data_IF_751621779287
#
_entry.id   IF_751621779287
#
_cell.length_a   1.000
_cell.length_b   1.000
_cell.length_c   1.000
_cell.angle_alpha   90.00
_cell.angle_beta   90.00
_cell.angle_gamma   90.00
#
_symmetry.space_group_name_H-M   'P 1'
#
loop_
_entity.id
_entity.type
_entity.pdbx_description
1 polymer ?
#
# COMPACT_ATOMS: atom_id res chain seq x y z
N UNK A 1 -39.18 -6.35 -27.68
CA UNK A 1 -37.86 -6.20 -27.95
C UNK A 1 -37.99 -5.37 -29.66
N UNK A 2 -39.42 -5.42 -29.83
CA UNK A 2 -39.58 -5.11 -31.31
C UNK A 2 -40.46 -3.83 -31.60
N UNK A 3 -41.10 -3.24 -30.54
CA UNK A 3 -41.53 -1.73 -30.00
C UNK A 3 -40.91 -1.16 -29.92
N UNK A 4 -39.08 -0.96 -29.79
CA UNK A 4 -38.42 0.33 -29.76
C UNK A 4 -37.63 0.74 -30.95
N UNK A 5 -37.89 -0.46 -31.87
CA UNK A 5 -36.69 0.09 -33.11
C UNK A 5 -38.11 0.91 -34.24
N UNK A 6 -39.15 1.22 -34.15
CA UNK A 6 -40.17 2.01 -35.15
C UNK A 6 -40.36 3.59 -34.69
N UNK A 7 -39.06 3.97 -33.43
CA UNK A 7 -39.18 5.30 -33.49
C UNK A 7 -37.75 5.52 -34.02
N UNK A 8 -36.86 5.18 -34.13
CA UNK A 8 -35.20 5.42 -34.25
C UNK A 8 -35.02 5.40 -35.95
N UNK A 9 -36.37 5.34 -37.04
CA UNK A 9 -35.68 5.89 -38.22
C UNK A 9 -36.75 7.02 -38.80
N UNK A 10 -36.51 8.37 -38.22
CA UNK A 10 -36.77 9.38 -39.34
C UNK A 10 -35.86 10.25 -40.22
N UNK A 11 -35.00 8.74 -40.20
CA UNK A 11 -34.01 9.37 -41.81
C UNK A 11 -34.83 9.72 -43.39
N UNK A 12 -35.86 8.79 -43.37
CA UNK A 12 -36.09 8.70 -44.93
C UNK A 12 -36.76 10.01 -45.37
N UNK A 13 -37.36 11.09 -44.90
CA UNK A 13 -37.76 12.09 -45.48
C UNK A 13 -37.43 13.75 -45.64
N UNK A 14 -35.57 13.45 -45.36
CA UNK A 14 -34.93 14.68 -45.94
C UNK A 14 -35.25 15.70 -45.35
N UNK A 15 -36.11 15.93 -43.99
CA UNK A 15 -35.96 17.40 -43.56
C UNK A 15 -35.93 16.90 -41.82
N UNK A 16 -34.81 16.95 -41.02
CA UNK A 16 -34.82 16.83 -39.89
C UNK A 16 -34.67 18.77 -39.69
N UNK A 17 -35.66 18.43 -38.35
CA UNK A 17 -36.15 19.75 -37.71
C UNK A 17 -35.32 19.86 -37.12
N UNK A 18 -34.29 21.38 -36.91
CA UNK A 18 -33.33 21.65 -36.60
C UNK A 18 -33.07 22.02 -35.13
N UNK A 19 -34.04 21.92 -34.48
CA UNK A 19 -34.60 20.98 -33.13
C UNK A 19 -33.74 20.21 -32.28
N UNK A 20 -33.76 19.21 -33.12
CA UNK A 20 -33.40 17.60 -32.65
C UNK A 20 -32.29 17.41 -32.63
N UNK A 21 -31.21 18.21 -33.90
CA UNK A 21 -29.83 18.04 -33.82
C UNK A 21 -29.15 18.31 -32.95
N UNK A 22 -29.35 19.36 -32.36
CA UNK A 22 -28.45 19.81 -31.21
C UNK A 22 -28.28 19.29 -30.23
N UNK A 23 -29.49 18.51 -29.20
CA UNK A 23 -29.43 17.39 -27.99
C UNK A 23 -28.26 16.25 -28.47
N UNK A 24 -28.29 15.98 -29.78
CA UNK A 24 -27.59 14.57 -29.98
C UNK A 24 -26.16 15.07 -30.13
N UNK A 25 -25.56 16.00 -30.64
CA UNK A 25 -24.46 16.32 -31.05
C UNK A 25 -23.85 16.91 -29.82
N UNK A 26 -24.13 17.13 -28.67
CA UNK A 26 -23.41 17.75 -27.87
C UNK A 26 -23.59 16.07 -26.24
N UNK A 27 -24.74 15.45 -26.19
CA UNK A 27 -25.32 14.85 -25.60
C UNK A 27 -24.21 12.95 -26.11
N UNK A 28 -24.05 12.99 -26.77
CA UNK A 28 -23.48 11.56 -27.57
C UNK A 28 -21.97 11.76 -26.94
N UNK A 29 -20.84 12.83 -27.23
CA UNK A 29 -19.77 12.90 -27.14
C UNK A 29 -19.59 12.98 -25.45
N UNK A 30 -20.24 13.72 -24.94
CA UNK A 30 -20.67 13.42 -22.98
C UNK A 30 -21.07 11.94 -22.47
N UNK A 31 -21.80 11.06 -23.35
CA UNK A 31 -22.55 9.71 -22.72
C UNK A 31 -20.93 9.01 -22.55
N UNK A 32 -20.34 9.23 -24.04
CA UNK A 32 -19.27 7.84 -24.35
C UNK A 32 -18.12 8.87 -23.81
N UNK A 33 -17.89 9.33 -23.28
CA UNK A 33 -16.86 10.28 -22.31
C UNK A 33 -17.06 9.86 -20.94
N UNK A 34 -18.08 9.80 -20.21
CA UNK A 34 -18.81 9.27 -18.98
C UNK A 34 -18.64 8.05 -19.16
N UNK A 35 -18.83 7.47 -20.22
CA UNK A 35 -18.94 6.01 -20.05
C UNK A 35 -17.28 5.19 -20.15
N UNK A 36 -16.26 6.12 -20.86
CA UNK A 36 -15.23 5.62 -20.79
C UNK A 36 -14.37 6.18 -19.74
N UNK A 37 -14.61 6.96 -19.08
CA UNK A 37 -14.43 7.35 -17.28
C UNK A 37 -14.75 6.31 -16.59
N UNK A 38 -16.31 6.13 -17.03
CA UNK A 38 -16.64 4.53 -16.12
C UNK A 38 -15.83 3.46 -16.51
N UNK A 39 -16.00 2.96 -17.61
CA UNK A 39 -14.54 1.65 -17.81
C UNK A 39 -13.78 1.81 -17.64
N UNK A 40 -12.98 2.59 -17.69
CA UNK A 40 -11.74 3.36 -16.47
C UNK A 40 -11.66 2.90 -15.33
N UNK A 41 -12.58 3.22 -14.70
CA UNK A 41 -12.71 3.37 -13.21
C UNK A 41 -13.00 1.86 -12.75
N UNK A 42 -13.87 1.27 -13.69
CA UNK A 42 -14.37 -0.42 -14.08
C UNK A 42 -13.51 -1.22 -13.89
N UNK A 43 -12.02 -0.87 -15.08
CA UNK A 43 -10.78 -1.94 -14.26
C UNK A 43 -10.22 -1.69 -13.09
N UNK A 44 -9.92 -0.94 -12.21
CA UNK A 44 -9.69 -0.53 -11.41
C UNK A 44 -10.37 -1.02 -10.12
N UNK A 45 -11.39 -0.79 -10.00
CA UNK A 45 -12.94 -1.40 -9.29
C UNK A 45 -12.67 -2.86 -9.67
N UNK A 46 -12.82 -3.17 -10.97
CA UNK A 46 -12.28 -4.96 -11.03
C UNK A 46 -11.51 -5.61 -10.45
N UNK A 47 -10.01 -4.69 -10.57
CA UNK A 47 -8.96 -5.03 -9.93
C UNK A 47 -9.34 -5.67 -8.49
N UNK A 48 -9.53 -4.49 -7.46
CA UNK A 48 -9.43 -4.04 -6.22
C UNK A 48 -10.63 -5.45 -5.91
N UNK A 49 -11.91 -5.96 -6.57
CA UNK A 49 -12.44 -6.53 -6.23
C UNK A 49 -12.06 -8.04 -6.48
N UNK A 50 -11.35 -8.27 -7.30
CA UNK A 50 -10.91 -9.61 -7.55
C UNK A 50 -9.53 -9.89 -6.59
N UNK A 51 -9.10 -8.75 -6.06
CA UNK A 51 -7.68 -9.25 -4.77
C UNK A 51 -8.30 -9.40 -3.80
N UNK A 52 -10.24 -9.02 -3.15
CA UNK A 52 -10.59 -8.90 -2.27
C UNK A 52 -11.46 -10.47 -2.00
N UNK A 53 -11.92 -10.84 -3.09
CA UNK A 53 -12.63 -11.89 -2.97
C UNK A 53 -11.62 -13.04 -3.60
N UNK A 54 -10.11 -12.87 -3.90
CA UNK A 54 -9.24 -14.00 -3.99
C UNK A 54 -8.94 -14.18 -2.96
N UNK A 55 -8.73 -13.53 -1.61
CA UNK A 55 -8.21 -13.09 -0.48
C UNK A 55 -8.46 -14.12 0.64
N UNK A 56 -10.51 -14.67 -0.08
CA UNK A 56 -11.41 -15.55 0.91
C UNK A 56 -10.69 -17.66 -0.11
N UNK A 57 -9.93 -17.36 -0.98
CA UNK A 57 -9.55 -18.28 -1.21
C UNK A 57 -8.71 -19.24 -0.09
N UNK A 58 -8.77 -20.71 -0.15
CA UNK A 58 -7.95 -20.89 1.05
C UNK A 58 -6.02 -20.79 0.41
N UNK A 59 -5.35 -20.28 1.52
CA UNK A 59 -4.61 -19.81 2.13
C UNK A 59 -3.39 -20.93 1.14
N UNK A 60 -2.26 -20.70 0.75
CA UNK A 60 -1.32 -21.70 0.60
C UNK A 60 -0.20 -21.62 1.14
N UNK A 61 -0.25 -22.85 1.81
CA UNK A 61 1.28 -23.04 2.74
C UNK A 61 2.03 -22.90 2.03
N UNK A 62 2.99 -21.76 2.51
CA UNK A 62 4.74 -21.40 2.18
C UNK A 62 5.38 -22.16 2.36
N UNK A 63 6.45 -22.37 1.21
CA UNK A 63 6.96 -23.35 1.04
C UNK A 63 8.53 -22.53 2.27
N UNK A 64 9.03 -23.37 2.89
CA UNK A 64 10.12 -23.00 3.89
C UNK A 64 11.32 -23.28 3.69
N UNK A 65 12.40 -23.27 4.08
CA UNK A 65 13.73 -23.65 4.11
C UNK A 65 13.81 -24.76 5.28
N UNK A 66 14.06 -25.71 5.20
CA UNK A 66 14.32 -26.20 6.52
C UNK A 66 15.61 -26.06 7.08
N UNK A 67 16.40 -25.15 6.64
CA UNK A 67 17.67 -24.91 7.24
C UNK A 67 16.80 -23.26 7.44
N UNK A 68 17.47 -22.58 9.05
CA UNK A 68 17.50 -21.00 8.95
C UNK A 68 18.87 -20.45 8.24
N UNK A 69 18.40 -19.64 7.14
CA UNK A 69 19.63 -18.78 6.76
C UNK A 69 20.47 -18.20 7.89
N UNK A 70 21.61 -17.40 8.09
CA UNK A 70 21.86 -16.18 8.15
C UNK A 70 21.29 -15.10 8.09
N UNK A 71 20.91 -14.54 9.06
CA UNK A 71 20.53 -13.14 8.53
C UNK A 71 21.17 -12.26 9.34
N UNK A 72 21.10 -10.66 8.77
CA UNK A 72 21.34 -9.90 9.36
C UNK A 72 19.71 -8.86 9.04
N UNK A 73 19.37 -7.79 10.80
CA UNK A 73 18.89 -7.42 10.98
C UNK A 73 19.18 -5.50 10.46
N UNK A 74 18.47 -5.09 9.64
CA UNK A 74 18.78 -3.54 9.15
C UNK A 74 17.46 -2.88 9.84
N UNK A 75 18.21 -2.52 10.91
CA UNK A 75 16.71 -0.97 11.12
C UNK A 75 17.30 0.56 11.24
N UNK A 76 16.83 1.22 10.73
CA UNK A 76 17.15 2.63 10.49
C UNK A 76 16.28 3.09 11.70
N UNK A 77 16.62 4.09 12.06
CA UNK A 77 16.36 4.73 13.49
C UNK A 77 17.00 6.40 13.79
N UNK A 78 15.69 7.55 13.94
CA UNK A 78 16.11 8.94 13.83
C UNK A 78 15.48 9.15 14.75
N UNK A 79 15.89 9.70 15.84
CA UNK A 79 15.36 10.31 16.96
C UNK A 79 14.44 8.99 18.02
N UNK A 80 14.36 7.78 17.91
CA UNK A 80 14.01 7.25 18.88
C UNK A 80 14.01 6.68 20.06
N UNK A 81 15.13 6.91 20.59
CA UNK A 81 15.49 7.10 22.08
C UNK A 81 14.13 6.90 23.17
N UNK A 82 12.64 7.25 22.65
CA UNK A 82 11.98 6.51 24.06
C UNK A 82 11.19 5.29 23.71
N UNK A 83 11.42 4.86 22.27
CA UNK A 83 10.72 3.61 21.75
C UNK A 83 11.86 2.71 21.37
N UNK A 84 13.05 2.37 21.01
CA UNK A 84 13.76 1.84 20.90
C UNK A 84 14.53 0.67 21.88
N UNK A 85 14.61 0.76 22.68
CA UNK A 85 14.76 -0.26 23.62
C UNK A 85 13.30 -1.30 23.80
N UNK A 86 12.50 -0.92 23.74
CA UNK A 86 11.10 -1.74 23.53
C UNK A 86 11.23 -2.57 22.49
N UNK A 87 11.82 -1.73 21.77
CA UNK A 87 11.61 -2.53 20.44
C UNK A 87 12.68 -3.53 20.16
N UNK A 88 13.94 -3.33 20.69
CA UNK A 88 14.81 -3.80 21.06
C UNK A 88 14.42 -5.67 21.78
N UNK A 89 13.82 -5.37 22.71
CA UNK A 89 13.72 -6.26 24.24
C UNK A 89 12.71 -7.69 23.18
N UNK A 90 11.92 -6.87 21.81
CA UNK A 90 11.03 -7.92 21.23
C UNK A 90 11.94 -8.67 19.97
N UNK A 91 13.03 -7.71 19.32
CA UNK A 91 13.93 -8.26 18.59
C UNK A 91 14.98 -9.22 18.78
N UNK A 92 15.59 -8.93 19.64
CA UNK A 92 17.12 -9.87 20.62
C UNK A 92 16.37 -10.67 20.68
N UNK A 93 15.20 -11.37 21.15
CA UNK A 93 15.20 -12.57 21.73
C UNK A 93 14.62 -13.72 20.37
N UNK A 94 14.18 -13.19 19.47
CA UNK A 94 14.06 -13.59 18.05
C UNK A 94 15.76 -13.66 17.18
N UNK A 95 16.79 -13.53 17.58
CA UNK A 95 17.92 -13.77 17.05
C UNK A 95 18.75 -15.05 17.79
N UNK A 96 19.61 -15.45 16.27
CA UNK A 96 20.49 -16.93 17.24
C UNK A 96 21.69 -16.71 16.53
N UNK A 97 22.32 -17.65 17.33
CA UNK A 97 23.62 -17.44 17.23
C UNK A 97 24.44 -17.21 15.84
N UNK A 98 24.96 -16.21 15.44
CA UNK A 98 25.63 -15.70 13.98
C UNK A 98 24.39 -14.71 13.33
N UNK A 99 23.28 -14.33 13.67
CA UNK A 99 22.72 -13.31 13.20
C UNK A 99 22.99 -11.83 13.81
N UNK A 100 22.90 -11.04 13.14
CA UNK A 100 23.50 -9.75 13.43
C UNK A 100 22.29 -8.65 13.86
N UNK A 101 21.83 -7.70 14.87
CA UNK A 101 21.07 -6.47 14.47
C UNK A 101 21.91 -5.19 14.45
N UNK A 102 21.79 -4.75 13.08
CA UNK A 102 22.45 -3.29 13.02
C UNK A 102 21.09 -2.59 13.21
N UNK A 103 21.86 -1.37 14.33
CA UNK A 103 20.96 -0.11 13.73
C UNK A 103 21.52 1.33 13.61
N UNK A 104 20.92 1.50 12.47
CA UNK A 104 21.43 2.66 12.12
C UNK A 104 20.42 4.33 12.23
N UNK A 105 21.61 4.64 12.77
CA UNK A 105 21.13 5.92 13.56
C UNK A 105 21.30 7.08 12.64
N UNK A 106 20.31 7.17 12.18
CA UNK A 106 20.45 8.36 11.20
C UNK A 106 20.06 9.63 11.67
N UNK A 107 21.25 10.64 10.85
CA UNK A 107 21.01 11.38 11.56
C UNK A 107 20.28 11.78 13.16
N UNK A 108 20.72 11.16 14.18
CA UNK A 108 19.73 11.31 15.40
C UNK A 108 20.73 12.74 16.11
N UNK A 109 19.77 13.36 17.12
CA UNK A 109 20.36 14.39 18.41
C UNK A 109 19.89 14.32 19.50
N UNK A 110 19.67 12.92 19.90
CA UNK A 110 19.19 12.31 20.96
C UNK A 110 19.75 11.11 21.36
N UNK A 111 19.62 10.21 22.48
CA UNK A 111 20.33 9.11 23.24
C UNK A 111 19.88 7.77 22.25
N UNK A 112 19.58 7.58 20.94
CA UNK A 112 18.93 6.47 19.95
C UNK A 112 20.38 5.38 20.09
N UNK A 113 21.29 6.29 19.74
CA UNK A 113 22.31 5.32 19.50
C UNK A 113 23.23 4.26 20.90
N UNK A 114 23.10 5.22 21.54
CA UNK A 114 23.61 4.87 23.26
C UNK A 114 22.64 3.59 23.67
N UNK A 115 21.14 4.25 23.63
CA UNK A 115 20.26 3.33 24.10
C UNK A 115 20.32 2.03 23.19
N UNK A 116 20.65 1.96 21.90
CA UNK A 116 20.57 0.57 21.22
C UNK A 116 21.73 0.26 21.56
N UNK A 117 23.25 0.43 21.87
CA UNK A 117 24.58 -0.20 21.65
C UNK A 117 24.35 -0.59 23.36
N UNK A 118 23.77 -0.36 24.32
CA UNK A 118 23.53 -0.41 25.72
C UNK A 118 22.85 -2.19 25.74
N UNK A 119 21.67 -1.85 24.60
CA UNK A 119 20.95 -3.26 24.65
C UNK A 119 21.54 -4.73 23.81
N UNK A 120 22.70 -4.12 23.17
CA UNK A 120 23.51 -5.43 22.94
C UNK A 120 23.45 -5.35 20.83
N UNK A 121 22.70 -4.39 20.69
CA UNK A 121 22.77 -4.05 18.88
C UNK A 121 24.17 -4.02 18.64
N UNK A 122 24.42 -3.78 17.71
CA UNK A 122 25.66 -3.23 16.48
C UNK A 122 25.23 -1.76 16.17
N UNK A 123 25.58 -0.68 16.47
CA UNK A 123 24.95 0.89 15.87
C UNK A 123 26.29 1.16 15.26
N UNK A 124 25.44 1.85 14.05
CA UNK A 124 26.20 2.63 13.00
C UNK A 124 25.63 4.11 12.92
N UNK A 125 26.77 5.24 13.35
CA UNK A 125 26.13 6.42 13.24
C UNK A 125 26.38 7.17 11.92
N UNK A 126 25.44 7.51 11.36
CA UNK A 126 25.36 8.51 9.90
C UNK A 126 24.49 9.74 10.24
N UNK A 127 25.93 10.69 9.63
CA UNK A 127 25.36 12.32 9.56
C UNK A 127 24.95 12.62 8.54
N UNK A 128 24.48 13.01 8.00
CA UNK A 128 23.93 13.35 6.50
C UNK A 128 22.97 14.12 5.89
N UNK A 129 23.15 15.47 5.61
CA UNK A 129 22.01 16.14 5.75
C UNK A 129 21.06 16.57 4.64
N UNK A 130 21.96 16.21 3.50
CA UNK A 130 21.59 16.34 2.09
C UNK A 130 20.79 15.21 1.42
N UNK A 131 21.24 14.32 2.47
CA UNK A 131 20.88 12.79 1.98
C UNK A 131 19.56 11.99 3.13
N UNK A 132 18.72 12.82 2.97
CA UNK A 132 17.36 12.79 4.14
C UNK A 132 16.91 11.83 4.07
N UNK A 133 16.29 10.35 4.92
CA UNK A 133 15.27 9.50 4.39
C UNK A 133 16.03 7.91 4.29
N UNK A 134 14.69 6.90 5.00
CA UNK A 134 14.85 5.65 5.24
C UNK A 134 15.51 4.89 4.07
N UNK A 135 15.33 5.25 2.77
CA UNK A 135 16.31 4.66 2.26
C UNK A 135 17.80 4.78 1.73
N UNK A 136 18.22 6.05 2.21
CA UNK A 136 20.15 6.19 2.27
C UNK A 136 20.17 5.81 3.46
N UNK A 137 19.72 5.26 4.54
CA UNK A 137 19.82 4.97 5.90
C UNK A 137 20.20 3.37 5.78
N UNK A 138 19.25 2.44 5.06
CA UNK A 138 19.27 1.34 4.55
C UNK A 138 20.39 0.91 3.73
N UNK A 139 20.62 1.82 2.84
CA UNK A 139 21.85 1.97 1.70
C UNK A 139 23.25 1.96 2.14
N UNK A 140 22.89 2.81 3.59
CA UNK A 140 23.91 2.85 4.30
C UNK A 140 24.85 1.67 5.21
N UNK A 141 23.67 1.09 5.85
CA UNK A 141 23.27 -0.53 6.04
C UNK A 141 23.62 -1.57 5.20
N UNK A 142 23.80 -1.77 4.30
CA UNK A 142 23.93 -2.60 3.55
C UNK A 142 25.17 -2.59 3.38
N UNK A 143 25.46 -1.09 2.52
CA UNK A 143 27.25 -1.00 2.51
C UNK A 143 28.10 -1.64 3.51
N UNK A 144 27.60 -1.48 4.79
CA UNK A 144 28.91 -2.12 6.16
C UNK A 144 28.47 -3.84 6.19
N UNK A 145 27.41 -4.20 5.62
CA UNK A 145 27.25 -6.08 5.86
C UNK A 145 28.06 -6.33 4.53
N UNK A 146 28.46 -5.54 3.25
CA UNK A 146 28.91 -6.26 1.97
C UNK A 146 29.83 -6.91 2.18
N UNK A 147 31.04 -6.56 3.47
CA UNK A 147 32.20 -7.72 3.57
C UNK A 147 32.58 -8.66 3.68
N UNK A 148 30.95 -8.85 4.64
CA UNK A 148 30.61 -10.15 5.26
C UNK A 148 28.97 -10.46 5.34
N UNK A 149 28.62 -10.36 3.78
CA UNK A 149 26.72 -10.55 3.97
C UNK A 149 26.26 -12.01 3.77
N UNK A 150 25.07 -11.42 4.79
CA UNK A 150 24.15 -12.39 5.30
C UNK A 150 23.34 -13.47 4.27
N UNK A 151 22.83 -14.58 4.32
CA UNK A 151 22.42 -15.38 3.11
C UNK A 151 20.59 -14.45 2.70
N UNK A 152 20.10 -13.94 3.90
CA UNK A 152 18.89 -12.92 4.16
C UNK A 152 19.11 -11.79 5.14
N UNK A 153 18.78 -10.57 4.21
CA UNK A 153 18.62 -9.34 4.87
C UNK A 153 17.04 -8.72 5.69
N UNK A 154 16.72 -8.89 6.63
CA UNK A 154 15.85 -8.22 7.36
C UNK A 154 15.91 -6.68 7.46
N UNK A 155 14.58 -6.13 7.52
CA UNK A 155 14.46 -5.08 7.52
C UNK A 155 13.41 -4.76 8.10
N UNK A 156 13.70 -3.76 9.23
CA UNK A 156 12.27 -3.53 10.42
C UNK A 156 13.10 -2.12 10.81
N UNK A 157 11.35 -1.75 11.06
CA UNK A 157 11.54 -0.16 11.13
C UNK A 157 11.53 -0.18 13.01
N UNK A 158 12.23 0.91 13.30
CA UNK A 158 12.38 1.33 14.98
C UNK A 158 11.21 1.45 16.06
N UNK A 159 9.96 1.54 14.96
CA UNK A 159 8.92 1.53 15.91
C UNK A 159 8.18 0.54 15.97
N UNK A 160 8.15 -0.66 15.06
CA UNK A 160 7.55 -1.57 15.22
C UNK A 160 7.73 -2.42 16.32
N UNK A 161 6.74 -3.23 16.30
CA UNK A 161 6.81 -4.47 17.02
C UNK A 161 6.63 -5.47 15.97
N UNK A 162 7.29 -6.47 16.26
CA UNK A 162 8.19 -8.04 15.63
C UNK A 162 6.96 -9.14 16.32
N UNK A 163 6.37 -9.71 15.42
CA UNK A 163 5.58 -11.07 16.54
C UNK A 163 6.63 -12.14 16.79
N UNK A 164 6.10 -12.89 17.54
CA UNK A 164 7.29 -14.07 17.63
C UNK A 164 7.56 -14.98 16.46
N UNK A 165 8.93 -15.26 16.34
CA UNK A 165 8.74 -16.22 15.01
C UNK A 165 8.70 -15.52 14.07
N UNK A 166 8.26 -14.09 13.72
CA UNK A 166 8.04 -13.61 12.62
C UNK A 166 9.30 -13.35 11.65
N UNK A 167 11.06 -13.51 11.95
CA UNK A 167 11.83 -12.77 11.57
C UNK A 167 12.65 -14.31 10.86
N UNK A 168 12.25 -15.38 11.34
CA UNK A 168 12.37 -16.50 11.09
C UNK A 168 11.61 -17.07 9.96
N UNK A 169 10.54 -16.89 9.78
CA UNK A 169 9.35 -17.14 9.54
C UNK A 169 9.71 -16.50 7.80
N UNK A 170 10.09 -15.27 7.71
CA UNK A 170 10.18 -14.63 6.53
C UNK A 170 11.30 -14.83 5.69
N UNK A 171 12.46 -15.03 6.83
CA UNK A 171 13.58 -15.33 6.08
C UNK A 171 14.16 -16.82 5.74
N UNK A 172 13.08 -17.59 6.17
CA UNK A 172 12.86 -19.36 5.59
C UNK A 172 12.33 -18.97 4.31
N UNK A 173 11.43 -18.16 4.22
CA UNK A 173 10.47 -18.56 2.86
C UNK A 173 11.07 -17.15 2.12
N UNK A 174 12.04 -16.60 2.03
CA UNK A 174 12.74 -15.30 1.16
C UNK A 174 14.13 -16.93 0.57
N UNK A 175 14.62 -17.50 1.37
CA UNK A 175 15.70 -18.31 1.13
C UNK A 175 14.89 -19.22 -0.02
N UNK A 176 13.58 -20.43 0.67
CA UNK A 176 13.25 -21.32 0.14
C UNK A 176 12.59 -20.88 -1.72
N UNK A 177 12.46 -19.89 -1.79
CA UNK A 177 11.70 -18.99 -2.97
C UNK A 177 12.59 -18.47 -3.67
N UNK A 178 13.86 -17.90 -3.43
CA UNK A 178 14.68 -16.62 -3.76
C UNK A 178 14.08 -15.62 -4.38
N UNK A 179 13.00 -15.12 -3.42
CA UNK A 179 12.65 -14.22 -3.61
C UNK A 179 12.45 -12.79 -2.21
N UNK A 180 12.22 -12.12 -2.39
CA UNK A 180 11.84 -11.40 -1.58
C UNK A 180 10.07 -11.16 -0.84
N UNK A 181 10.22 -11.28 0.57
CA UNK A 181 8.99 -11.63 1.11
C UNK A 181 8.51 -10.39 2.28
N UNK A 182 7.33 -10.00 1.96
CA UNK A 182 6.76 -8.86 2.79
C UNK A 182 5.88 -9.86 4.09
N UNK A 183 5.91 -9.31 5.28
CA UNK A 183 5.17 -9.91 6.29
C UNK A 183 3.91 -9.10 6.48
N UNK A 184 3.05 -9.71 7.61
CA UNK A 184 1.77 -9.12 7.51
C UNK A 184 2.45 -8.07 8.55
N UNK A 185 1.75 -6.18 7.52
CA UNK A 185 1.76 -5.37 8.25
C UNK A 185 0.36 -4.65 8.73
N UNK A 186 0.22 -4.69 10.19
CA UNK A 186 -0.88 -4.01 10.85
C UNK A 186 -0.85 -2.78 11.64
N UNK A 187 -1.77 -1.73 11.77
CA UNK A 187 -1.68 -0.96 12.68
C UNK A 187 -2.31 -1.34 13.97
N UNK A 188 -1.99 -1.16 14.72
CA UNK A 188 -2.46 -1.19 16.13
C UNK A 188 -3.24 0.45 16.68
N UNK A 189 -4.62 0.20 16.88
CA UNK A 189 -5.31 1.27 17.42
C UNK A 189 -5.20 1.52 19.02
N UNK A 190 -5.51 2.91 19.23
CA UNK A 190 -5.29 3.30 20.36
C UNK A 190 -6.33 3.17 21.19
N UNK A 191 -6.14 3.21 22.44
CA UNK A 191 -7.53 2.20 23.34
C UNK A 191 -8.86 2.88 23.25
N UNK A 192 -9.04 3.89 23.21
CA UNK A 192 -9.98 4.84 22.49
C UNK A 192 -9.72 5.50 21.09
N UNK A 193 -10.29 4.75 20.67
CA UNK A 193 -10.37 4.98 18.79
C UNK A 193 -10.77 6.12 18.20
N UNK A 194 -10.27 7.49 17.41
CA UNK A 194 -11.40 8.30 16.89
C UNK A 194 -11.95 7.40 15.78
N UNK A 195 -13.26 7.27 15.60
CA UNK A 195 -13.60 7.17 13.90
C UNK A 195 -12.91 6.89 12.59
N UNK A 196 -12.22 8.04 12.53
CA UNK A 196 -11.65 8.17 11.49
C UNK A 196 -10.51 7.72 11.77
N UNK A 197 -9.62 7.06 12.66
CA UNK A 197 -8.59 6.33 12.81
C UNK A 197 -9.03 4.84 12.30
N UNK A 198 -10.07 4.51 13.35
CA UNK A 198 -10.82 3.02 12.65
C UNK A 198 -11.43 3.10 11.24
N UNK A 199 -11.53 3.81 10.68
CA UNK A 199 -11.91 3.80 9.20
C UNK A 199 -10.64 3.89 8.45
N UNK A 200 -9.23 4.61 9.05
CA UNK A 200 -8.31 4.59 8.56
C UNK A 200 -7.59 2.88 8.41
N UNK A 201 -7.87 2.48 9.79
CA UNK A 201 -7.07 1.27 10.09
C UNK A 201 -7.83 0.28 9.21
N UNK A 202 -8.71 0.16 8.83
CA UNK A 202 -9.60 -0.90 7.54
C UNK A 202 -9.39 -0.76 6.60
N UNK A 203 -8.89 0.85 6.14
CA UNK A 203 -8.33 0.97 4.78
C UNK A 203 -6.73 0.14 4.36
N UNK A 204 -5.91 0.58 5.57
CA UNK A 204 -4.74 -0.16 6.09
C UNK A 204 -4.83 -1.56 6.05
N UNK A 205 -5.34 -2.25 6.78
CA UNK A 205 -5.77 -3.56 6.61
C UNK A 205 -6.41 -4.32 5.31
N UNK A 206 -7.16 -3.39 4.42
CA UNK A 206 -7.56 -3.70 3.23
C UNK A 206 -6.35 -3.89 2.39
N UNK A 207 -5.67 -2.67 2.51
CA UNK A 207 -4.13 -2.38 1.65
C UNK A 207 -3.30 -3.67 1.90
N UNK A 208 -2.76 -3.92 3.43
CA UNK A 208 -1.98 -4.78 3.79
C UNK A 208 -2.14 -6.10 3.97
N UNK A 209 -3.19 -6.14 4.14
CA UNK A 209 -3.92 -7.92 4.46
C UNK A 209 -4.40 -8.24 3.17
N UNK A 210 -5.69 -7.86 3.30
CA UNK A 210 -6.49 -8.29 2.71
C UNK A 210 -6.14 -8.48 0.67
N UNK A 211 -5.60 -7.38 0.16
CA UNK A 211 -5.19 -7.32 -1.41
C UNK A 211 -4.19 -8.62 -1.38
N UNK A 212 -2.64 -8.31 -0.96
CA UNK A 212 -1.65 -8.97 -0.86
C UNK A 212 -1.85 -10.27 -0.68
N UNK A 213 -2.56 -10.91 0.22
CA UNK A 213 -3.37 -12.35 0.65
C UNK A 213 -3.96 -12.70 -1.07
N UNK A 214 -4.36 -11.74 -1.28
CA UNK A 214 -5.47 -12.06 -2.58
C UNK A 214 -4.47 -12.80 -3.58
N UNK A 215 -3.92 -11.64 -4.10
CA UNK A 215 -2.32 -11.50 -5.11
C UNK A 215 -1.57 -13.02 -4.78
N UNK A 216 -1.13 -13.38 -3.33
CA UNK A 216 -0.47 -14.45 -3.45
C UNK A 216 -1.40 -15.82 -3.42
N UNK A 217 -2.54 -15.76 -3.20
CA UNK A 217 -3.53 -16.55 -3.54
C UNK A 217 -3.73 -17.27 -4.87
N UNK A 218 -3.73 -16.17 -6.22
CA UNK A 218 -3.62 -16.18 -7.47
C UNK A 218 -2.46 -16.33 -7.62
N UNK A 219 -1.45 -16.78 -7.16
CA UNK A 219 0.20 -16.60 -7.62
C UNK A 219 1.22 -15.27 -7.42
N UNK A 220 0.68 -14.59 -7.43
CA UNK A 220 1.22 -12.97 -8.12
C UNK A 220 2.15 -12.30 -7.31
N UNK A 221 2.61 -11.36 -7.21
CA UNK A 221 3.41 -10.77 -6.27
C UNK A 221 2.78 -9.45 -5.96
N UNK A 222 3.34 -8.98 -4.49
CA UNK A 222 2.99 -7.80 -4.02
C UNK A 222 3.81 -6.61 -3.70
N UNK A 223 3.02 -5.70 -3.15
CA UNK A 223 3.88 -4.67 -3.13
C UNK A 223 4.67 -4.78 -1.61
N UNK A 224 5.72 -4.01 -1.22
CA UNK A 224 6.17 -3.99 0.08
C UNK A 224 5.51 -2.77 0.63
N UNK A 225 5.67 -3.03 1.84
CA UNK A 225 5.03 -2.01 3.02
C UNK A 225 6.05 -1.46 3.99
N UNK A 226 7.59 -1.07 3.61
CA UNK A 226 8.22 -0.99 4.28
C UNK A 226 9.06 -1.57 6.00
N UNK A 227 7.90 -2.51 6.44
CA UNK A 227 9.28 -3.22 7.74
C UNK A 227 8.20 -4.01 7.21
N UNK A 228 9.14 -5.13 7.95
CA UNK A 228 8.67 -6.58 8.09
C UNK A 228 9.80 -7.04 6.97
N UNK A 229 10.05 -7.26 6.03
CA UNK A 229 10.53 -7.27 4.85
C UNK A 229 12.37 -7.75 4.61
N UNK A 230 11.85 -9.06 4.58
CA UNK A 230 13.23 -10.23 4.25
C UNK A 230 13.66 -10.14 2.68
N UNK A 231 14.86 -9.98 2.55
CA UNK A 231 15.36 -10.25 0.81
C UNK A 231 16.68 -11.12 1.17
N UNK A 232 16.24 -12.08 -0.19
CA UNK A 232 17.77 -12.62 -0.27
C UNK A 232 19.40 -12.01 -0.65
N UNK A 233 20.05 -11.69 -0.12
CA UNK A 233 21.48 -10.61 -0.58
C UNK A 233 21.32 -10.54 -1.97
N UNK A 234 21.42 -11.64 -2.61
CA UNK A 234 21.47 -11.61 -4.17
C UNK A 234 20.43 -10.71 -4.58
N UNK A 235 19.09 -10.69 -4.15
CA UNK A 235 17.88 -9.96 -4.55
C UNK A 235 18.29 -8.54 -4.00
N UNK A 236 18.72 -8.08 -3.23
CA UNK A 236 18.95 -7.03 -2.81
C UNK A 236 20.16 -6.21 -2.93
N UNK A 237 21.06 -6.80 -3.46
CA UNK A 237 22.23 -6.30 -4.10
C UNK A 237 22.17 -6.01 -5.09
N UNK A 238 20.77 -6.41 -6.17
CA UNK A 238 20.87 -6.38 -7.82
C UNK A 238 20.16 -4.78 -8.16
N UNK A 239 19.91 -4.42 -6.73
CA UNK A 239 18.79 -2.91 -6.43
C UNK A 239 19.72 -1.96 -5.81
N UNK A 240 19.20 -0.34 -6.43
CA UNK A 240 19.61 0.33 -5.78
C UNK A 240 18.71 1.23 -4.72
N UNK A 241 18.88 1.40 -3.22
CA UNK A 241 18.20 1.86 -2.40
C UNK A 241 18.35 3.29 -2.32
N UNK A 242 19.17 4.27 -2.57
CA UNK A 242 19.65 5.01 -2.45
C UNK A 242 18.21 6.11 -3.00
N UNK A 243 17.38 5.97 -2.70
CA UNK A 243 16.72 6.85 -3.33
C UNK A 243 15.89 8.31 -2.48
N UNK A 244 15.37 9.60 -2.85
CA UNK A 244 14.80 10.37 -1.74
C UNK A 244 12.84 10.09 -1.74
N UNK A 245 12.75 8.79 -2.39
CA UNK A 245 11.55 8.77 -2.72
C UNK A 245 10.75 8.63 -0.77
N UNK A 246 9.79 9.38 -0.92
CA UNK A 246 9.06 9.48 0.29
C UNK A 246 8.26 8.21 0.36
N UNK A 247 8.15 6.83 -0.19
CA UNK A 247 7.47 5.12 -0.19
C UNK A 247 8.30 4.77 -0.93
N UNK A 248 9.81 4.59 -0.35
CA UNK A 248 10.77 3.88 -1.17
C UNK A 248 10.96 2.27 -1.24
N UNK A 249 10.13 1.82 -0.39
CA UNK A 249 9.47 0.06 -0.21
C UNK A 249 8.76 0.11 -1.52
N UNK A 250 7.32 0.75 -1.84
CA UNK A 250 6.75 0.85 -3.15
C UNK A 250 7.69 0.51 -4.76
N UNK A 251 8.71 1.84 -4.57
CA UNK A 251 9.78 1.86 -5.32
C UNK A 251 10.59 0.46 -5.84
N UNK A 252 11.08 0.24 -4.44
CA UNK A 252 12.11 -0.86 -4.14
C UNK A 252 11.10 -2.15 -4.65
N UNK A 253 10.06 -2.59 -4.08
CA UNK A 253 9.12 -3.77 -5.33
C UNK A 253 9.53 -3.87 -6.55
N UNK A 254 9.02 -2.42 -7.30
CA UNK A 254 9.18 -2.84 -8.31
C UNK A 254 10.09 -2.12 -8.62
N UNK A 255 11.27 -2.30 -8.48
CA UNK A 255 12.94 -1.96 -9.08
C UNK A 255 13.31 -4.03 -8.69
N UNK A 256 12.93 -4.36 -7.73
CA UNK A 256 12.93 -5.75 -7.47
C UNK A 256 12.79 -6.91 -8.15
N UNK A 257 11.25 -6.38 -8.63
CA UNK A 257 10.17 -7.38 -9.76
C UNK A 257 10.89 -6.91 -11.05
N UNK A 258 11.41 -6.18 -11.66
CA UNK A 258 11.94 -5.55 -12.69
C UNK A 258 13.32 -6.53 -12.86
N UNK A 259 13.62 -6.72 -12.03
CA UNK A 259 15.37 -7.11 -11.88
C UNK A 259 14.83 -8.89 -11.74
N UNK A 260 13.92 -8.89 -11.59
CA UNK A 260 13.77 -10.99 -11.84
C UNK A 260 13.29 -11.50 -10.02
N UNK A 261 13.66 -10.70 -9.24
CA UNK A 261 13.01 -10.54 -7.39
C UNK A 261 11.76 -10.26 -7.46
N UNK A 262 10.62 -10.32 -7.98
CA UNK A 262 9.03 -10.09 -7.77
C UNK A 262 8.95 -10.29 -6.25
N UNK A 263 8.25 -9.30 -5.17
CA UNK A 263 7.98 -10.15 -3.93
C UNK A 263 6.66 -10.51 -3.61
N UNK A 264 6.65 -11.44 -2.41
CA UNK A 264 5.59 -12.44 -2.45
C UNK A 264 5.17 -12.19 -0.31
N UNK A 265 4.27 -12.23 -0.40
CA UNK A 265 3.47 -12.16 0.51
C UNK A 265 3.45 -13.30 2.06
N UNK A 266 3.63 -12.54 2.92
CA UNK A 266 4.00 -13.95 3.80
C UNK A 266 3.29 -13.40 5.21
N UNK A 267 2.07 -13.86 5.25
CA UNK A 267 0.59 -13.68 6.06
C UNK A 267 0.45 -14.83 7.56
N UNK A 268 1.57 -15.96 7.27
CA UNK A 268 2.13 -16.04 8.96
C UNK A 268 3.10 -15.27 9.54
N UNK A 269 4.11 -14.25 9.16
CA UNK A 269 4.84 -13.04 9.50
C UNK A 269 3.81 -12.08 10.09
N UNK A 270 4.20 -11.15 11.47
CA UNK A 270 3.28 -10.02 11.75
C UNK A 270 4.17 -9.38 12.15
N UNK A 271 3.89 -8.47 11.37
CA UNK A 271 4.77 -6.95 12.13
C UNK A 271 3.51 -5.82 12.78
N UNK A 272 3.48 -5.04 13.39
CA UNK A 272 2.70 -4.30 13.91
C UNK A 272 2.91 -2.66 14.21
N UNK A 273 2.68 -1.74 13.31
CA UNK A 273 3.21 -0.55 14.03
C UNK A 273 1.67 0.38 14.88
N UNK A 274 2.17 1.23 15.09
CA UNK A 274 1.32 2.44 16.30
C UNK A 274 0.64 3.32 15.24
N UNK A 275 -0.95 3.69 14.87
CA UNK A 275 -1.29 5.11 14.94
C UNK A 275 -1.03 6.04 15.51
N UNK A 276 -0.94 6.75 15.31
CA UNK A 276 -0.33 8.95 16.16
C UNK A 276 -1.67 8.81 16.82
N UNK A 277 -1.47 9.38 17.71
CA UNK A 277 -2.95 9.99 18.68
C UNK A 277 -2.78 11.08 18.52
N UNK A 278 -1.85 12.00 18.11
CA UNK A 278 -2.25 13.70 17.83
C UNK A 278 -2.57 13.81 16.04
N UNK A 279 -3.83 14.25 16.73
CA UNK A 279 -4.59 14.92 14.79
C UNK A 279 -3.57 15.20 13.73
N UNK A 280 -2.53 16.12 14.15
CA UNK A 280 -1.60 16.47 13.26
C UNK A 280 -0.49 15.49 12.93
N UNK A 281 0.00 14.86 13.15
CA UNK A 281 1.18 13.67 13.16
C UNK A 281 0.52 12.91 12.43
N UNK A 282 -0.90 12.32 12.66
CA UNK A 282 -1.98 11.33 11.78
C UNK A 282 -1.98 12.13 10.48
N UNK A 283 -2.41 13.54 10.18
CA UNK A 283 -2.55 14.47 9.25
C UNK A 283 -1.11 13.93 8.15
N UNK A 284 -0.57 14.52 8.75
CA UNK A 284 1.20 14.14 7.94
C UNK A 284 1.35 13.16 7.60
N UNK A 285 1.36 11.98 8.53
CA UNK A 285 1.54 10.85 7.92
C UNK A 285 0.50 10.35 7.19
N UNK A 286 -0.56 10.32 6.69
CA UNK A 286 -1.67 10.24 5.66
C UNK A 286 -0.89 11.03 4.39
N UNK A 287 -0.72 12.13 4.68
CA UNK A 287 -0.74 12.88 3.32
C UNK A 287 0.50 12.49 3.02
N UNK A 288 1.84 11.95 3.58
CA UNK A 288 3.18 11.72 3.13
C UNK A 288 2.43 10.24 2.73
N UNK A 289 2.15 9.05 3.01
CA UNK A 289 1.73 7.79 2.65
C UNK A 289 0.64 8.03 1.26
N UNK A 290 -0.48 9.01 1.22
CA UNK A 290 -0.84 8.79 0.09
C UNK A 290 -0.48 9.56 -1.10
N UNK A 291 0.45 11.20 -1.27
CA UNK A 291 0.87 11.47 -1.77
C UNK A 291 2.57 10.75 -2.84
N UNK A 292 2.84 10.38 -1.24
CA UNK A 292 3.65 8.87 -2.03
C UNK A 292 3.25 8.12 -2.62
N UNK A 293 2.33 7.17 -2.36
CA UNK A 293 1.51 6.25 -3.13
C UNK A 293 1.12 6.81 -4.81
N UNK A 294 0.50 7.97 -5.15
CA UNK A 294 -0.16 8.72 -5.82
C UNK A 294 1.46 8.95 -6.63
N UNK A 295 2.53 9.23 -6.43
CA UNK A 295 3.31 9.97 -7.26
C UNK A 295 3.94 8.61 -7.94
N UNK A 296 4.41 7.44 -6.88
CA UNK A 296 4.47 5.94 -7.60
C UNK A 296 4.11 5.19 -8.83
N UNK A 297 2.38 5.45 -8.59
CA UNK A 297 1.30 4.99 -9.19
C UNK A 297 1.86 5.80 -10.52
N UNK A 298 1.79 6.89 -10.52
CA UNK A 298 1.87 7.62 -11.99
C UNK A 298 3.15 7.76 -12.80
N UNK A 299 4.15 7.10 -11.65
CA UNK A 299 5.47 7.13 -12.07
C UNK A 299 6.26 5.39 -12.74
N UNK A 300 6.03 4.76 -11.52
CA UNK A 300 5.88 3.32 -11.91
C UNK A 300 4.88 2.41 -12.54
N UNK A 301 4.17 2.61 -12.60
CA UNK A 301 2.44 2.09 -13.29
C UNK A 301 3.41 1.76 -15.23
N UNK A 302 3.60 3.47 -15.90
CA UNK A 302 3.89 2.62 -17.01
C UNK A 302 5.40 2.07 -17.01
N UNK A 303 6.14 2.06 -15.93
CA UNK A 303 7.42 0.85 -16.39
C UNK A 303 7.14 -0.05 -15.80
N UNK A 304 6.53 -0.68 -15.03
CA UNK A 304 5.96 -1.87 -15.65
C UNK A 304 5.37 -2.51 -16.15
N UNK A 305 4.47 -1.83 -16.75
CA UNK A 305 3.71 -2.08 -18.08
C UNK A 305 4.96 -2.19 -19.26
N UNK A 306 5.47 -1.46 -19.17
CA UNK A 306 6.80 -1.23 -20.42
C UNK A 306 7.73 -2.78 -19.98
N UNK A 307 7.84 -2.88 -19.14
CA UNK A 307 8.80 -4.18 -18.56
C UNK A 307 8.49 -5.65 -18.48
N UNK A 308 6.79 -5.37 -18.39
CA UNK A 308 6.38 -6.58 -18.40
C UNK A 308 6.06 -6.93 -19.79
N UNK A 309 5.54 -5.99 -20.85
CA UNK A 309 5.33 -6.49 -22.30
C UNK A 309 6.87 -6.62 -22.67
N UNK A 310 7.94 -5.72 -22.46
CA UNK A 310 9.22 -6.45 -23.12
C UNK A 310 9.69 -7.55 -22.77
N UNK A 311 9.58 -7.95 -21.38
CA UNK A 311 9.77 -9.44 -20.61
C UNK A 311 9.39 -10.33 -20.92
N UNK A 312 8.36 -10.15 -21.37
CA UNK A 312 6.31 -11.03 -21.89
C UNK A 312 6.69 -11.84 -20.30
N UNK A 313 7.12 -10.91 -19.42
CA UNK A 313 6.42 -11.70 -17.72
C UNK A 313 5.10 -10.80 -17.66
N UNK A 314 4.09 -11.84 -16.94
CA UNK A 314 2.28 -11.31 -16.65
C UNK A 314 2.45 -10.78 -15.03
N UNK A 315 3.51 -11.50 -13.98
CA UNK A 315 3.64 -11.13 -13.16
C UNK A 315 4.05 -9.35 -12.80
N UNK A 316 4.62 -8.65 -13.75
CA UNK A 316 4.83 -7.17 -13.87
C UNK A 316 3.35 -6.66 -14.02
N UNK A 317 2.56 -7.06 -14.84
CA UNK A 317 1.37 -6.90 -15.39
C UNK A 317 0.99 -6.93 -13.88
N UNK A 318 0.61 -7.88 -13.52
CA UNK A 318 -0.30 -8.08 -12.50
C UNK A 318 -0.18 -7.66 -11.06
N UNK A 319 1.06 -6.72 -10.99
CA UNK A 319 1.86 -5.80 -10.04
C UNK A 319 1.85 -4.66 -10.51
N UNK A 320 1.74 -4.71 -11.74
CA UNK A 320 1.27 -2.59 -12.52
C UNK A 320 -0.02 -2.84 -12.09
N UNK A 321 -1.08 -3.57 -12.76
CA UNK A 321 -2.49 -3.29 -12.31
C UNK A 321 -2.67 -2.97 -10.65
N UNK A 322 -1.88 -4.38 -9.88
CA UNK A 322 -2.47 -3.87 -8.23
C UNK A 322 -1.90 -2.54 -7.82
N UNK A 323 -0.82 -1.87 -8.87
CA UNK A 323 -0.32 -0.40 -7.97
C UNK A 323 -1.43 0.13 -8.83
N UNK A 324 -1.79 0.38 -9.73
CA UNK A 324 -2.57 1.51 -10.46
C UNK A 324 -4.40 1.47 -9.00
N UNK A 325 -4.61 0.39 -8.17
CA UNK A 325 -5.41 0.66 -7.91
C UNK A 325 -4.97 1.49 -6.67
N UNK A 326 -5.74 3.00 -6.92
CA UNK A 326 -5.63 3.89 -5.53
C UNK A 326 -5.63 4.28 -4.67
N UNK A 327 -5.47 4.75 -3.54
CA UNK A 327 -5.90 4.59 -2.35
C UNK A 327 -7.41 4.83 -2.00
N UNK A 328 -8.13 3.36 -0.94
CA UNK A 328 -9.30 2.94 -1.52
C UNK A 328 -10.37 4.48 -0.94
N UNK A 329 -10.20 5.23 -0.29
CA UNK A 329 -10.79 6.65 -0.29
C UNK A 329 -10.97 7.45 -1.39
N UNK A 330 -9.55 7.48 -2.68
CA UNK A 330 -9.74 8.06 -3.31
C UNK A 330 -10.63 7.36 -4.29
N UNK A 331 -10.37 5.89 -4.61
CA UNK A 331 -11.63 5.21 -5.62
C UNK A 331 -13.03 5.44 -5.50
N UNK A 332 -13.49 5.10 -4.33
CA UNK A 332 -14.85 5.86 -3.80
C UNK A 332 -15.09 7.05 -3.97
N UNK A 333 -14.52 7.96 -3.69
CA UNK A 333 -14.57 10.00 -4.19
C UNK A 333 -14.72 9.39 -5.47
N UNK A 334 -13.72 8.87 -6.33
CA UNK A 334 -13.73 9.03 -7.84
C UNK A 334 -15.10 8.39 -8.03
N UNK A 335 -15.50 7.11 -7.85
CA UNK A 335 -16.58 6.44 -8.20
C UNK A 335 -18.00 7.23 -7.79
N UNK A 336 -17.86 8.06 -6.30
CA UNK A 336 -19.07 8.78 -6.24
C UNK A 336 -19.41 9.99 -6.58
N UNK A 337 -18.32 10.83 -7.14
CA UNK A 337 -18.16 12.17 -8.00
C UNK A 337 -19.02 11.21 -9.47
N UNK A 338 -18.25 10.52 -10.22
CA UNK A 338 -18.49 9.85 -11.64
C UNK A 338 -20.26 9.72 -11.13
N UNK A 339 -20.57 8.63 -10.47
CA UNK A 339 -21.98 8.31 -10.48
C UNK A 339 -22.68 9.86 -9.96
N UNK A 340 -21.98 10.76 -9.27
CA UNK A 340 -23.63 11.71 -9.24
C UNK A 340 -23.14 12.85 -10.74
N UNK A 341 -22.50 12.77 -11.59
CA UNK A 341 -22.07 13.34 -12.59
C UNK A 341 -23.03 12.78 -13.87
N UNK A 342 -22.96 11.32 -13.60
CA UNK A 342 -23.85 10.93 -14.75
C UNK A 342 -25.19 10.59 -14.15
N UNK A 343 -25.41 10.54 -13.15
CA UNK A 343 -27.26 10.51 -12.66
C UNK A 343 -27.27 12.23 -12.80
N UNK A 344 -26.73 13.10 -12.78
CA UNK A 344 -27.53 14.22 -12.97
C UNK A 344 -27.35 14.28 -15.03
N UNK A 345 -26.61 14.36 -15.40
CA UNK A 345 -26.45 13.58 -17.50
C UNK A 345 -27.85 12.83 -17.43
N UNK A 346 -28.17 11.91 -17.42
CA UNK A 346 -29.13 10.73 -16.95
C UNK A 346 -30.82 11.83 -17.13
N UNK A 347 -30.61 12.79 -15.82
CA UNK A 347 -31.60 13.66 -15.49
C UNK A 347 -32.30 14.69 -16.39
N UNK A 348 -31.02 14.84 -17.38
CA UNK A 348 -31.21 16.01 -18.19
C UNK A 348 -31.17 15.24 -19.76
N UNK A 349 -31.81 13.73 -19.83
CA UNK A 349 -32.01 12.82 -20.80
C UNK A 349 -30.88 12.24 -21.69
N UNK A 350 -29.71 12.15 -21.27
CA UNK A 350 -28.70 11.56 -21.31
C UNK A 350 -28.64 9.96 -21.57
N UNK A 351 -28.41 9.07 -22.26
CA UNK A 351 -28.72 7.33 -22.02
C UNK A 351 -27.39 7.04 -20.59
N UNK A 352 -28.94 5.86 -19.85
CA UNK A 352 -28.28 6.01 -18.25
C UNK A 352 -27.29 4.92 -18.67
N UNK A 353 -27.19 3.91 -19.52
CA UNK A 353 -25.77 2.86 -19.68
C UNK A 353 -24.81 3.45 -18.43
N UNK A 354 -24.23 5.09 -18.89
CA UNK A 354 -22.73 4.73 -17.66
C UNK A 354 -23.27 4.79 -16.53
N UNK A 355 -24.52 5.07 -16.15
CA UNK A 355 -25.01 4.99 -14.57
C UNK A 355 -25.16 3.72 -14.28
N UNK A 356 -25.51 2.61 -15.43
CA UNK A 356 -26.03 1.43 -14.82
C UNK A 356 -24.55 0.84 -14.44
N UNK A 357 -23.54 1.21 -15.42
CA UNK A 357 -22.19 0.95 -15.02
C UNK A 357 -21.57 1.18 -13.85
N UNK A 358 -21.56 2.27 -14.03
CA UNK A 358 -21.25 2.45 -12.20
C UNK A 358 -22.15 1.74 -11.12
N UNK A 359 -23.15 2.01 -11.44
CA UNK A 359 -24.26 1.06 -10.42
C UNK A 359 -23.44 -0.45 -10.02
N UNK A 360 -23.36 -1.19 -11.24
CA UNK A 360 -22.45 -2.41 -10.57
C UNK A 360 -20.75 -2.37 -9.94
N UNK A 361 -20.16 -1.57 -10.85
CA UNK A 361 -19.27 -1.06 -9.60
C UNK A 361 -19.55 -0.48 -8.21
N UNK A 362 -20.39 0.20 -7.95
CA UNK A 362 -20.91 0.87 -6.46
C UNK A 362 -21.22 -0.53 -5.57
N UNK A 363 -21.89 -1.42 -6.48
CA UNK A 363 -22.63 -2.99 -6.21
C UNK A 363 -20.77 -3.76 -5.73
N UNK A 364 -19.60 -3.85 -6.41
CA UNK A 364 -18.64 -4.61 -6.49
C UNK A 364 -17.72 -3.60 -5.25
N UNK A 365 -17.42 -2.75 -5.18
CA UNK A 365 -17.03 -1.92 -4.22
C UNK A 365 -17.47 -2.11 -3.02
N UNK A 366 -18.77 -2.12 -2.76
CA UNK A 366 -19.34 -2.21 -1.56
C UNK A 366 -19.20 -3.48 -0.78
N UNK A 367 -19.50 -4.73 -1.66
CA UNK A 367 -19.08 -5.91 -1.38
C UNK A 367 -18.00 -6.49 -0.94
N UNK A 368 -16.93 -5.61 -1.77
CA UNK A 368 -15.33 -6.34 -1.54
C UNK A 368 -15.28 -5.53 -0.21
N UNK A 369 -15.57 -4.40 0.39
CA UNK A 369 -15.42 -3.87 1.30
C UNK A 369 -16.06 -4.47 2.44
N UNK A 370 -17.05 -4.90 2.32
CA UNK A 370 -17.87 -6.11 3.00
C UNK A 370 -17.38 -7.20 3.17
N UNK A 371 -17.40 -7.92 2.40
CA UNK A 371 -16.38 -9.31 2.32
C UNK A 371 -14.71 -9.25 3.37
N UNK A 372 -14.23 -7.99 2.79
CA UNK A 372 -12.87 -7.90 3.46
C UNK A 372 -13.04 -7.77 5.33
N UNK A 373 -13.97 -6.66 5.49
CA UNK A 373 -14.41 -6.45 6.91
C UNK A 373 -15.03 -7.80 7.80
N UNK A 374 -15.64 -8.22 6.89
CA UNK A 374 -16.61 -10.09 7.53
C UNK A 374 -15.66 -11.00 8.02
N UNK A 375 -14.45 -11.02 6.85
CA UNK A 375 -13.63 -12.27 7.29
C UNK A 375 -11.98 -11.58 7.92
N UNK A 376 -12.40 -10.25 7.69
CA UNK A 376 -10.33 -9.92 8.47
C UNK A 376 -10.62 -8.62 9.85
N UNK A 377 -11.61 -7.96 9.25
CA UNK A 377 -11.92 -6.96 10.40
C UNK A 377 -12.86 -6.69 11.58
N UNK A 378 -13.89 -7.52 11.27
CA UNK A 378 -14.86 -7.95 12.09
C UNK A 378 -14.62 -7.89 14.16
N UNK A 379 -13.61 -8.60 14.09
CA UNK A 379 -12.86 -8.69 15.46
C UNK A 379 -11.89 -7.87 15.94
N UNK A 380 -11.87 -6.87 15.24
CA UNK A 380 -10.86 -5.66 15.38
C UNK A 380 -11.31 -4.32 15.11
N UNK A 381 -12.64 -4.11 14.16
CA UNK A 381 -13.21 -3.13 14.11
C UNK A 381 -14.44 -3.11 14.16
N UNK A 382 -15.66 -2.47 14.56
CA UNK A 382 -17.01 -2.57 14.99
C UNK A 382 -17.28 -2.27 13.60
N UNK A 383 -18.75 -2.58 13.32
CA UNK A 383 -19.32 -2.34 12.29
C UNK A 383 -20.00 -0.68 12.58
N UNK A 384 -19.92 -0.24 13.39
CA UNK A 384 -19.88 1.27 13.25
C UNK A 384 -19.24 2.08 12.60
N UNK A 385 -17.78 1.52 12.53
CA UNK A 385 -16.89 2.40 11.53
C UNK A 385 -17.30 2.40 10.15
N UNK A 386 -18.40 1.27 9.66
CA UNK A 386 -18.65 1.54 8.26
C UNK A 386 -19.52 3.03 8.07
N UNK A 387 -20.41 3.04 9.33
CA UNK A 387 -21.15 3.85 8.91
C UNK A 387 -20.19 5.56 8.89
N UNK A 388 -18.91 5.61 9.67
CA UNK A 388 -18.49 6.69 10.04
C UNK A 388 -17.55 7.21 8.27
N UNK A 389 -17.66 6.22 7.46
CA UNK A 389 -16.97 6.31 5.84
C UNK A 389 -17.69 7.48 5.41
N UNK A 390 -18.22 8.08 5.14
CA UNK A 390 -18.70 8.71 4.22
C UNK A 390 -18.45 10.65 4.74
N UNK A 391 -18.02 10.45 6.55
CA UNK A 391 -17.91 11.59 6.62
C UNK A 391 -16.11 11.83 6.88
N UNK A 392 -15.68 10.46 6.73
CA UNK A 392 -14.22 9.94 6.52
C UNK A 392 -13.83 10.90 4.99
N UNK A 393 -14.29 10.16 4.23
CA UNK A 393 -14.24 10.86 2.91
C UNK A 393 -14.56 12.33 3.02
N UNK A 394 -15.41 12.92 2.87
CA UNK A 394 -15.19 14.55 3.43
C UNK A 394 -14.06 15.24 3.76
N UNK A 395 -13.85 14.56 5.03
CA UNK A 395 -12.33 14.70 5.28
C UNK A 395 -11.38 14.74 4.54
N UNK A 396 -10.66 13.79 4.00
CA UNK A 396 -9.82 13.49 2.97
C UNK A 396 -10.06 14.28 1.55
N UNK A 397 -11.19 15.41 0.99
CA UNK A 397 -11.14 15.96 0.02
C UNK A 397 -9.74 17.09 0.22
N UNK A 398 -9.32 17.66 0.95
CA UNK A 398 -8.29 18.53 1.24
C UNK A 398 -7.33 18.02 0.77
N UNK A 399 -6.71 16.93 1.16
CA UNK A 399 -5.58 15.96 1.39
C UNK A 399 -5.35 15.73 -0.13
N UNK A 400 -6.40 15.44 -1.16
CA UNK A 400 -5.92 15.02 -2.31
C UNK A 400 -6.10 16.35 -3.41
N UNK A 401 -6.97 17.17 -3.00
CA UNK A 401 -6.84 18.91 -3.42
C UNK A 401 -5.47 19.41 -3.73
N UNK A 402 -4.58 19.24 -1.83
CA UNK A 402 -3.65 19.57 -2.17
C UNK A 402 -2.23 18.45 -2.57
N UNK A 403 -2.74 17.34 -2.86
CA UNK A 403 -1.93 16.83 -4.04
C UNK A 403 -1.55 17.49 -5.20
N UNK A 404 -3.18 18.13 -5.76
CA UNK A 404 -2.82 18.44 -7.17
C UNK A 404 -2.24 19.54 -6.98
N UNK A 405 -2.27 20.79 -6.24
CA UNK A 405 -1.88 22.09 -6.04
C UNK A 405 -0.56 21.99 -5.21
N UNK A 406 0.23 21.16 -4.63
CA UNK A 406 0.99 21.19 -3.51
C UNK A 406 1.50 19.88 -3.65
N UNK A 407 1.89 19.08 -3.94
CA UNK A 407 2.08 17.75 -3.84
C UNK A 407 3.68 17.83 -2.93
N UNK A 408 3.28 16.72 -1.86
CA UNK A 408 4.39 16.76 -0.84
C UNK A 408 5.77 16.07 -1.62
N UNK A 409 6.69 16.26 -1.77
CA UNK A 409 7.63 16.22 -2.14
C UNK A 409 8.97 15.88 -1.51
N UNK A 410 9.14 16.33 -0.55
CA UNK A 410 10.12 16.47 0.59
C UNK A 410 10.03 15.53 2.12
N UNK A 411 10.71 14.69 1.79
CA UNK A 411 10.93 14.00 3.34
C UNK A 411 10.19 14.63 4.97
N UNK A 412 9.62 14.17 5.34
CA UNK A 412 9.01 15.74 6.83
C UNK A 412 9.06 14.63 7.94
N UNK A 413 9.64 14.59 8.97
CA UNK A 413 9.12 14.06 10.34
C UNK A 413 7.94 13.84 10.87
N UNK A 414 7.12 12.56 10.67
CA UNK A 414 5.95 12.40 11.87
C UNK A 414 6.27 12.41 13.52
N UNK A 415 6.08 13.69 13.95
CA UNK A 415 5.86 13.72 15.37
C UNK A 415 5.78 12.49 15.78
N UNK A 416 6.60 11.89 16.87
CA UNK A 416 5.65 10.69 17.60
C UNK A 416 5.44 10.86 19.32
N UNK A 417 4.20 10.48 19.52
CA UNK A 417 3.59 9.76 20.30
C UNK A 417 4.30 9.50 21.52
N UNK A 418 4.32 10.20 22.61
CA UNK A 418 5.17 9.53 23.81
C UNK A 418 4.78 7.94 24.30
N UNK A 419 5.84 7.24 24.32
CA UNK A 419 5.24 5.81 24.36
C UNK A 419 4.69 5.68 26.22
N UNK A 420 3.54 6.12 26.19
CA UNK A 420 2.53 5.46 27.36
C UNK A 420 2.98 4.14 28.22
N UNK A 421 4.67 3.80 28.94
CA UNK A 421 4.28 2.78 29.31
C UNK A 421 3.22 1.90 30.32
N UNK A 422 2.74 0.76 30.15
CA UNK A 422 1.29 0.43 30.60
C UNK A 422 2.40 0.12 32.45
N UNK A 423 2.00 1.10 32.96
CA UNK A 423 1.96 1.02 34.62
C UNK A 423 1.90 -0.10 34.87
N UNK A 424 2.74 -1.36 35.57
CA UNK A 424 3.09 -2.81 36.00
C UNK A 424 1.91 -2.94 37.35
#
# INVERSE_FOLDING_TARGET
MMLYFSQCLPWLDGQMPVGIVYPWVIALPITLLLGAMAGILGILVGMFTLECFAALLPYPKPALSQNRPRLDVLMPAHNESMGIALILKIVLPQLVKGDRLIVIADNCDDQTAAIAQSMGATVTERHNLDQQGKGYALAHGLTLIADNPPEVVVMLDADCSVHPGTIDHIARMAIAQNRPVQALYLLTQPAHPDPKAAVSALAFMVKNWVRPRGLDCLGFPCLLTGTGMAFPWAAINSVSLGTSNIVEDMQLAVDLAIAGYPPKFCGAGQVTGQLPQQASATVSQRMRWEHGHLKTLLTQVPRLWLAGYQQKRIDLLALAADLSVPPLSLLVMLWSALTAIAGLACKLGMPAWPLELLGLEGLALLSSVLVAWLRFGRDRLPLQTLLVVPLYLLWKIPLYIAFVLRPQTRWVRTERDPIKVPKS
#
